data_IF_229157299715
#
_entry.id   IF_229157299715
#
_cell.length_a   1.000
_cell.length_b   1.000
_cell.length_c   1.000
_cell.angle_alpha   90.00
_cell.angle_beta   90.00
_cell.angle_gamma   90.00
#
_symmetry.space_group_name_H-M   'P 1'
#
loop_
_entity.id
_entity.type
_entity.pdbx_description
1 polymer ?
#
# COMPACT_ATOMS: atom_id res chain seq x y z
N UNK A 1 -25.05 -46.79 15.24
CA UNK A 1 -23.73 -46.37 15.26
C UNK A 1 -23.06 -46.82 14.06
N UNK A 2 -22.33 -46.13 13.46
CA UNK A 2 -20.87 -44.94 13.64
C UNK A 2 -20.85 -44.02 12.54
N UNK A 3 -21.33 -42.83 12.22
CA UNK A 3 -21.10 -42.29 11.16
C UNK A 3 -19.71 -41.40 10.71
N UNK A 4 -18.82 -41.87 10.17
CA UNK A 4 -17.49 -41.45 10.43
C UNK A 4 -17.36 -40.79 9.02
N UNK A 5 -17.95 -39.34 9.49
CA UNK A 5 -17.40 -38.25 8.51
C UNK A 5 -15.81 -37.22 8.77
N UNK A 6 -14.91 -38.31 8.13
CA UNK A 6 -13.68 -37.74 8.69
C UNK A 6 -13.82 -36.69 8.20
N UNK A 7 -13.22 -35.91 9.15
CA UNK A 7 -12.63 -34.39 9.18
C UNK A 7 -11.42 -34.06 8.37
N UNK A 8 -11.48 -33.52 7.40
CA UNK A 8 -10.70 -32.91 6.29
C UNK A 8 -10.80 -31.51 5.70
N UNK A 9 -11.12 -30.83 6.11
CA UNK A 9 -11.09 -29.02 6.27
C UNK A 9 -10.82 -28.31 6.94
N UNK A 10 -9.36 -28.84 7.76
CA UNK A 10 -8.92 -27.65 8.54
C UNK A 10 -7.69 -27.71 7.43
N UNK A 11 -7.11 -27.40 6.57
CA UNK A 11 -6.08 -27.09 6.31
C UNK A 11 -5.91 -25.23 6.14
N UNK A 12 -6.32 -24.57 6.86
CA UNK A 12 -5.72 -22.79 6.97
C UNK A 12 -4.55 -22.73 6.11
N UNK A 13 -4.67 -22.67 4.73
CA UNK A 13 -3.75 -22.24 3.99
C UNK A 13 -3.27 -21.16 4.28
N UNK A 14 -2.54 -20.84 4.87
CA UNK A 14 -1.48 -19.82 5.35
C UNK A 14 -1.66 -18.78 4.53
N UNK A 15 -2.58 -17.72 3.96
CA UNK A 15 -2.22 -17.01 3.22
C UNK A 15 -1.57 -15.91 3.63
N UNK A 16 -0.03 -16.06 3.28
CA UNK A 16 0.64 -15.32 3.42
C UNK A 16 0.35 -13.69 3.00
N UNK A 17 -0.12 -12.83 3.93
CA UNK A 17 -0.35 -11.61 3.37
C UNK A 17 0.52 -10.64 3.01
N UNK A 18 -0.06 -10.47 1.60
CA UNK A 18 0.95 -9.84 0.76
C UNK A 18 1.63 -8.58 1.33
N UNK A 19 3.00 -8.31 0.90
CA UNK A 19 3.53 -7.09 1.12
C UNK A 19 3.02 -5.73 1.27
N UNK A 20 3.10 -4.87 1.70
CA UNK A 20 2.25 -3.46 1.52
C UNK A 20 3.33 -2.17 1.43
N UNK A 21 3.16 -1.54 0.69
CA UNK A 21 3.25 -0.10 0.87
C UNK A 21 2.57 0.62 0.80
N UNK A 22 2.68 1.60 2.37
CA UNK A 22 1.96 2.51 2.68
C UNK A 22 2.40 4.47 2.07
N UNK A 23 2.07 4.81 1.46
CA UNK A 23 2.70 5.94 1.14
C UNK A 23 1.23 7.18 1.88
N UNK A 24 1.99 8.13 2.20
CA UNK A 24 1.51 9.14 2.98
C UNK A 24 2.10 10.59 2.00
N UNK A 25 1.37 11.15 1.77
CA UNK A 25 1.60 12.65 0.33
C UNK A 25 0.75 13.47 0.94
N UNK A 26 0.85 14.54 0.28
CA UNK A 26 0.20 16.17 0.09
C UNK A 26 -0.42 16.62 -1.41
N UNK A 27 -1.87 15.79 -1.61
CA UNK A 27 -1.88 16.55 -3.27
C UNK A 27 -1.85 17.88 -3.42
N UNK A 28 -2.20 18.70 -2.40
CA UNK A 28 -2.09 20.30 -2.49
C UNK A 28 -1.05 20.29 -3.39
N UNK A 29 0.81 19.87 -3.08
CA UNK A 29 1.81 20.11 -3.44
C UNK A 29 1.36 19.32 -4.84
N UNK A 30 2.33 20.03 -5.75
CA UNK A 30 1.76 19.54 -7.67
C UNK A 30 2.94 18.42 -7.69
N UNK A 31 4.07 18.18 -7.33
CA UNK A 31 5.01 17.11 -6.93
C UNK A 31 4.46 16.19 -6.57
N UNK A 32 4.00 16.16 -5.62
CA UNK A 32 3.20 15.00 -5.07
C UNK A 32 2.13 14.30 -5.56
N UNK A 33 1.36 15.16 -6.24
CA UNK A 33 0.27 14.93 -7.08
C UNK A 33 0.80 13.67 -8.24
N UNK A 34 1.60 14.19 -9.30
CA UNK A 34 2.52 13.58 -10.19
C UNK A 34 2.64 12.51 -9.76
N UNK A 35 3.58 12.37 -8.82
CA UNK A 35 3.93 11.18 -7.56
C UNK A 35 3.04 9.98 -7.84
N UNK A 36 2.25 10.47 -7.08
CA UNK A 36 1.05 9.54 -6.87
C UNK A 36 0.00 8.94 -8.46
N UNK A 37 0.22 9.82 -9.20
CA UNK A 37 -0.31 9.70 -10.51
C UNK A 37 0.76 8.77 -10.87
N UNK A 38 2.08 9.09 -11.19
CA UNK A 38 3.08 7.90 -12.21
C UNK A 38 3.43 6.81 -10.83
N UNK A 39 2.85 6.35 -9.37
CA UNK A 39 2.22 5.07 -8.89
C UNK A 39 1.25 4.48 -9.67
N UNK A 40 0.67 5.17 -9.68
CA UNK A 40 -1.08 4.95 -10.19
C UNK A 40 -0.83 4.10 -11.60
N UNK A 41 0.09 4.75 -12.25
CA UNK A 41 -0.04 4.45 -13.61
C UNK A 41 1.02 3.21 -13.65
N UNK A 42 2.30 2.94 -13.07
CA UNK A 42 3.13 2.03 -12.79
C UNK A 42 2.53 1.02 -12.61
N UNK A 43 1.48 0.77 -11.13
CA UNK A 43 0.65 -0.44 -10.69
C UNK A 43 -0.54 -0.99 -11.66
N UNK A 44 -0.69 0.46 -12.86
CA UNK A 44 -1.86 -0.12 -13.75
C UNK A 44 -1.30 -0.96 -14.78
N UNK A 45 0.04 -0.28 -15.19
CA UNK A 45 0.61 -1.44 -16.40
C UNK A 45 1.48 -2.48 -15.72
N UNK A 46 1.87 -2.81 -14.45
CA UNK A 46 2.47 -3.72 -14.10
C UNK A 46 1.35 -4.62 -13.53
N UNK A 47 0.60 -5.87 -13.92
CA UNK A 47 -0.11 -6.89 -13.56
C UNK A 47 0.88 -7.62 -12.72
N UNK A 48 2.05 -7.91 -12.78
CA UNK A 48 3.18 -8.36 -11.83
C UNK A 48 3.30 -7.55 -10.55
N UNK A 49 3.73 -6.65 -10.42
CA UNK A 49 3.93 -5.61 -9.05
C UNK A 49 2.36 -5.47 -8.35
N UNK A 50 1.13 -5.43 -9.18
CA UNK A 50 -0.05 -5.55 -8.05
C UNK A 50 -0.15 -7.03 -7.74
N UNK A 51 0.56 -8.01 -8.03
CA UNK A 51 0.39 -9.33 -7.72
C UNK A 51 1.11 -9.71 -6.72
N UNK A 52 2.54 -9.09 -6.48
CA UNK A 52 3.42 -9.09 -5.45
C UNK A 52 3.29 -7.65 -4.37
N UNK A 53 2.90 -6.42 -4.72
CA UNK A 53 2.52 -5.46 -3.19
C UNK A 53 1.45 -5.18 -2.94
N UNK A 54 0.61 -4.46 -2.30
CA UNK A 54 -0.53 -4.35 -2.16
C UNK A 54 0.11 -2.75 -1.77
N UNK A 55 -0.56 -1.43 -2.77
CA UNK A 55 -0.37 0.21 -2.06
C UNK A 55 -1.51 0.62 -1.79
N UNK A 56 -1.43 1.29 -0.65
CA UNK A 56 -2.39 2.58 -0.51
C UNK A 56 -1.55 3.42 -0.12
N UNK A 57 -2.11 4.38 -0.85
CA UNK A 57 -1.60 6.06 -0.77
C UNK A 57 -2.82 6.56 0.46
N UNK A 58 -2.19 7.32 1.36
CA UNK A 58 -3.05 8.49 2.28
C UNK A 58 -2.75 9.64 1.88
N UNK A 59 -3.74 10.62 1.50
CA UNK A 59 -3.58 11.26 1.03
C UNK A 59 -4.17 12.24 2.15
N UNK A 60 -3.32 13.56 3.00
CA UNK A 60 -3.41 14.40 3.90
C UNK A 60 -4.96 15.67 3.40
N UNK A 61 -4.15 16.23 2.17
CA UNK A 61 -5.26 16.87 1.42
C UNK A 61 -6.93 16.31 1.48
N UNK A 62 -7.57 16.82 1.95
CA UNK A 62 -9.39 16.62 2.05
C UNK A 62 -10.14 16.98 0.89
N UNK A 63 -9.33 17.86 -0.14
CA UNK A 63 -9.71 18.13 -1.33
C UNK A 63 -8.82 17.82 -2.89
N UNK A 64 -8.25 16.77 -2.11
CA UNK A 64 -6.67 15.78 -2.88
C UNK A 64 -8.11 14.94 -4.51
N UNK A 65 -7.19 14.73 -5.37
CA UNK A 65 -8.16 14.10 -6.72
C UNK A 65 -8.34 12.51 -6.45
N UNK A 66 -9.50 12.14 -6.90
CA UNK A 66 -10.05 10.63 -6.68
C UNK A 66 -9.19 9.85 -7.68
N UNK A 67 -8.06 9.30 -7.38
CA UNK A 67 -7.60 7.98 -8.88
C UNK A 67 -8.55 6.75 -8.63
N UNK A 68 -8.58 6.34 -9.86
CA UNK A 68 -9.04 4.74 -10.26
C UNK A 68 -7.85 4.25 -11.10
N UNK A 69 -7.65 3.23 -10.31
CA UNK A 69 -6.92 1.88 -10.85
C UNK A 69 -6.14 1.34 -9.86
N UNK A 70 -4.91 0.83 -10.11
CA UNK A 70 -4.12 -0.15 -9.65
C UNK A 70 -3.64 -0.43 -7.59
N UNK A 71 -4.02 1.12 -7.47
CA UNK A 71 -3.87 1.63 -6.22
C UNK A 71 -4.79 1.74 -5.21
N UNK A 72 -5.21 1.78 -4.02
CA UNK A 72 -5.90 2.12 -3.22
C UNK A 72 -5.71 3.44 -2.66
N UNK A 73 -6.34 4.45 -2.97
CA UNK A 73 -6.32 5.75 -2.61
C UNK A 73 -7.21 6.38 -1.67
N UNK A 74 -7.14 6.59 -0.44
CA UNK A 74 -7.52 7.36 0.50
C UNK A 74 -7.62 8.84 1.13
N UNK A 75 -8.19 9.27 1.38
CA UNK A 75 -8.10 10.90 1.47
C UNK A 75 -8.07 10.82 2.86
N UNK A 76 -6.96 11.11 3.89
CA UNK A 76 -6.96 10.88 5.14
C UNK A 76 -7.90 11.91 6.03
N UNK A 77 -9.12 12.49 5.78
CA UNK A 77 -9.38 13.43 6.18
C UNK A 77 -9.62 13.92 7.64
N UNK A 78 -9.46 13.49 8.31
CA UNK A 78 -9.49 13.29 9.84
C UNK A 78 -7.89 12.91 10.40
N UNK A 79 -6.70 12.74 9.59
CA UNK A 79 -5.72 12.54 10.25
C UNK A 79 -5.35 11.41 11.06
N UNK A 80 -6.32 10.33 10.64
CA UNK A 80 -6.30 9.28 11.41
C UNK A 80 -5.17 8.39 11.17
N UNK A 81 -4.49 8.41 9.50
CA UNK A 81 -3.55 7.57 9.16
C UNK A 81 -2.56 8.41 9.69
N UNK A 82 -2.37 9.61 9.68
CA UNK A 82 -1.13 10.31 9.36
C UNK A 82 -1.47 10.31 11.14
N UNK A 83 -2.17 10.33 12.18
CA UNK A 83 -1.75 10.17 13.63
C UNK A 83 -1.36 8.65 13.99
N UNK A 84 -1.70 8.09 13.54
CA UNK A 84 -1.45 6.13 13.35
C UNK A 84 0.41 6.22 13.49
N UNK A 85 0.55 6.16 12.36
CA UNK A 85 1.93 6.23 11.20
C UNK A 85 3.10 7.43 11.67
N UNK A 86 2.45 8.21 11.75
CA UNK A 86 3.23 9.84 12.15
C UNK A 86 4.14 9.75 11.05
N UNK A 87 4.34 9.59 9.77
CA UNK A 87 5.22 10.43 8.62
C UNK A 87 5.85 11.09 9.06
N UNK A 88 7.45 11.69 9.39
CA UNK A 88 8.21 12.74 9.74
C UNK A 88 8.16 13.73 8.26
N UNK A 89 7.82 12.83 7.38
CA UNK A 89 7.93 14.12 6.46
C UNK A 89 6.79 13.88 5.13
N UNK A 90 6.60 14.72 4.03
CA UNK A 90 5.80 14.40 2.85
C UNK A 90 6.53 14.20 1.32
N UNK A 91 6.36 13.66 0.83
CA UNK A 91 5.48 12.60 0.51
C UNK A 91 6.61 10.83 1.37
N UNK A 92 5.82 10.32 2.21
CA UNK A 92 6.85 9.60 2.66
C UNK A 92 6.12 7.89 2.63
N UNK A 93 7.53 6.89 2.27
CA UNK A 93 6.96 5.61 2.37
C UNK A 93 7.03 4.84 3.69
N UNK A 94 6.70 3.42 3.78
CA UNK A 94 6.47 2.48 4.62
C UNK A 94 6.00 1.60 4.29
N UNK A 95 7.04 0.36 4.21
CA UNK A 95 7.27 -0.93 3.85
C UNK A 95 6.55 -2.34 5.48
N UNK A 96 5.14 -2.66 4.84
CA UNK A 96 4.85 -3.46 5.81
C UNK A 96 5.04 -5.17 5.07
N UNK A 97 5.70 -5.98 6.27
CA UNK A 97 5.15 -7.28 5.83
C UNK A 97 4.16 -7.54 6.99
N UNK A 98 2.67 -7.75 6.62
CA UNK A 98 1.57 -8.14 7.44
C UNK A 98 1.83 -6.84 8.26
N UNK A 99 1.98 -7.23 9.73
CA UNK A 99 2.03 -6.62 10.50
C UNK A 99 3.31 -5.90 11.12
N UNK A 100 4.60 -6.25 10.54
CA UNK A 100 6.43 -5.65 11.21
C UNK A 100 6.29 -4.43 9.71
N UNK A 101 6.77 -3.56 10.41
CA UNK A 101 7.70 -2.48 9.17
C UNK A 101 8.69 -3.42 9.39
N UNK A 102 9.17 -3.19 7.44
CA UNK A 102 10.35 -3.32 7.04
C UNK A 102 11.20 -2.35 7.05
N UNK A 103 10.61 -1.31 6.48
CA UNK A 103 11.24 -0.03 5.52
C UNK A 103 10.25 1.36 5.95
N UNK A 104 11.21 2.61 6.46
CA UNK A 104 10.35 3.66 6.27
C UNK A 104 11.40 4.73 5.61
N UNK A 105 11.04 5.41 5.23
CA UNK A 105 11.95 6.64 3.95
C UNK A 105 10.84 7.87 3.90
N UNK A 106 11.74 8.81 3.48
CA UNK A 106 11.26 9.47 2.35
C UNK A 106 10.55 9.31 0.86
N UNK A 107 9.78 9.56 0.43
CA UNK A 107 9.55 8.50 -1.57
C UNK A 107 9.89 9.98 -2.18
N UNK A 108 10.83 9.58 -3.27
CA UNK A 108 11.35 10.66 -4.17
C UNK A 108 10.88 10.62 -5.09
N UNK A 109 10.81 8.79 -5.28
CA UNK A 109 10.53 8.30 -7.29
C UNK A 109 9.71 6.92 -7.37
N UNK A 110 8.37 6.54 -7.89
CA UNK A 110 7.93 5.62 -7.93
C UNK A 110 8.66 4.16 -7.42
N UNK A 111 9.91 4.28 -8.48
CA UNK A 111 10.76 3.27 -8.46
C UNK A 111 10.76 2.33 -7.24
N UNK A 112 11.18 3.60 -5.51
CA UNK A 112 11.34 2.88 -4.56
C UNK A 112 10.55 1.92 -4.08
N UNK A 113 8.97 1.27 -4.36
CA UNK A 113 8.07 1.09 -4.16
C UNK A 113 8.24 -0.22 -4.28
N UNK A 114 9.92 -0.81 -4.94
CA UNK A 114 10.07 -1.67 -5.42
C UNK A 114 11.01 -2.39 -4.32
N UNK A 115 11.33 -1.67 -3.03
CA UNK A 115 11.91 -2.11 -2.08
C UNK A 115 11.17 -2.68 -0.94
N UNK A 116 9.77 -2.62 -1.07
CA UNK A 116 8.52 -3.01 -0.37
C UNK A 116 8.29 -4.94 -1.15
N UNK A 117 8.60 -4.93 -2.34
CA UNK A 117 8.64 -5.99 -3.11
C UNK A 117 9.70 -7.18 -2.70
N UNK A 118 9.62 -8.43 -3.20
CA UNK A 118 10.78 -9.23 -2.98
C UNK A 118 11.05 -9.68 -4.48
N UNK A 119 11.21 -8.61 -5.22
CA UNK A 119 11.12 -8.64 -7.10
C UNK A 119 10.52 -7.13 -7.75
N UNK A 120 11.11 -6.29 -8.50
CA UNK A 120 10.80 -5.43 -9.22
C UNK A 120 11.81 -5.97 -10.38
#
# INVERSE_FOLDING_TARGET
MKRMLCALLLCPWAVMAQPKAVVFIDSAEASQSRLAEAINEMLFYSPTLRSLLEVEIFDINSEGPGFSGGLNYVRDRGGNRVSQYRPPVLPFLICLDGREEKLRMQLEEKEQLCLCAQGC
#
